data_IF_621937233310
#
_entry.id   IF_621937233310
#
_cell.length_a   1.000
_cell.length_b   1.000
_cell.length_c   1.000
_cell.angle_alpha   90.00
_cell.angle_beta   90.00
_cell.angle_gamma   90.00
#
_symmetry.space_group_name_H-M   'P 1'
#
loop_
_entity.id
_entity.type
_entity.pdbx_description
1 polymer ?
#
# COMPACT_ATOMS: atom_id res chain seq x y z
N UNK A 1 -55.56 12.19 10.79
CA UNK A 1 -55.24 10.50 10.91
C UNK A 1 -53.71 10.73 11.06
N UNK A 2 -53.33 11.11 12.08
CA UNK A 2 -51.86 11.32 12.26
C UNK A 2 -51.32 9.82 12.43
N UNK A 3 -50.16 9.90 11.56
CA UNK A 3 -49.45 8.09 12.13
C UNK A 3 -48.02 8.56 13.00
N UNK A 4 -47.31 8.32 13.65
CA UNK A 4 -46.63 9.21 14.38
C UNK A 4 -44.80 7.85 14.27
N UNK A 5 -44.38 9.10 14.21
CA UNK A 5 -42.70 8.49 14.45
C UNK A 5 -42.63 7.82 15.73
N UNK A 6 -41.76 6.74 15.74
CA UNK A 6 -41.10 6.10 16.82
C UNK A 6 -39.87 6.18 16.53
N UNK A 7 -39.33 6.85 17.70
CA UNK A 7 -37.26 6.93 17.96
C UNK A 7 -37.21 5.10 18.83
N UNK A 8 -36.97 4.77 18.44
CA UNK A 8 -36.23 3.67 19.64
C UNK A 8 -35.01 4.15 20.03
N UNK A 9 -34.39 4.52 21.21
CA UNK A 9 -33.34 4.32 22.36
C UNK A 9 -32.16 3.97 21.51
N UNK A 10 -31.35 4.76 22.21
CA UNK A 10 -29.53 4.53 22.56
C UNK A 10 -29.94 4.53 23.91
N UNK A 11 -29.33 2.96 24.41
CA UNK A 11 -28.41 3.43 25.54
C UNK A 11 -27.78 2.09 26.27
N UNK A 12 -26.80 1.16 25.81
CA UNK A 12 -26.41 0.06 27.11
C UNK A 12 -25.03 0.46 26.98
N UNK A 13 -24.47 0.90 28.25
CA UNK A 13 -23.30 0.73 28.36
C UNK A 13 -22.50 -0.51 28.98
N UNK A 14 -21.01 0.01 28.42
CA UNK A 14 -19.74 -1.46 29.30
C UNK A 14 -18.74 -1.74 29.19
N UNK A 15 -17.89 -0.64 29.49
CA UNK A 15 -16.52 -0.63 29.40
C UNK A 15 -16.46 -1.21 30.49
N UNK A 16 -16.09 -2.68 30.98
CA UNK A 16 -14.88 -2.88 32.07
C UNK A 16 -13.70 -3.44 31.77
N UNK A 17 -12.75 -2.66 32.58
CA UNK A 17 -11.30 -2.89 32.45
C UNK A 17 -11.63 -3.12 33.98
N UNK A 18 -9.98 -4.31 34.27
CA UNK A 18 -10.11 -4.75 35.36
C UNK A 18 -9.63 -5.92 35.23
N UNK A 19 -9.10 -6.94 35.45
CA UNK A 19 -8.25 -7.69 36.71
C UNK A 19 -6.85 -8.09 36.40
N UNK A 20 -5.88 -7.60 37.26
CA UNK A 20 -4.84 -7.56 37.83
C UNK A 20 -4.60 -8.51 38.84
N UNK A 21 -4.18 -9.12 39.05
CA UNK A 21 -3.85 -8.96 40.66
C UNK A 21 -4.24 -10.89 40.92
N UNK A 22 -3.38 -11.72 41.27
CA UNK A 22 -3.41 -12.46 42.33
C UNK A 22 -2.27 -13.74 41.99
N UNK A 23 -1.36 -13.71 41.81
CA UNK A 23 -0.72 -15.41 41.86
C UNK A 23 0.98 -15.45 42.95
N UNK A 24 0.83 -14.71 43.67
CA UNK A 24 2.24 -14.68 44.41
C UNK A 24 1.97 -15.81 45.15
N UNK A 25 2.53 -17.07 45.11
CA UNK A 25 2.56 -18.55 45.99
C UNK A 25 3.69 -18.97 45.64
N UNK A 26 4.39 -19.36 46.74
CA UNK A 26 6.10 -20.21 47.12
C UNK A 26 7.14 -20.06 46.64
N UNK A 27 7.98 -19.64 46.96
CA UNK A 27 9.40 -19.81 47.08
C UNK A 27 9.37 -20.81 48.61
N UNK A 28 10.33 -21.90 48.13
CA UNK A 28 10.69 -23.11 48.45
C UNK A 28 12.43 -23.38 48.04
N UNK A 29 13.27 -23.40 48.53
CA UNK A 29 14.05 -23.82 48.11
C UNK A 29 14.69 -25.05 48.59
N UNK A 30 15.13 -26.15 48.28
CA UNK A 30 15.87 -27.19 49.24
C UNK A 30 17.38 -27.26 48.48
N UNK A 31 18.32 -26.55 48.94
CA UNK A 31 19.63 -26.97 48.90
C UNK A 31 19.95 -28.73 48.70
N UNK A 32 20.44 -28.75 47.48
CA UNK A 32 21.66 -29.63 47.93
C UNK A 32 22.21 -29.46 46.14
N UNK A 33 23.75 -29.45 46.58
CA UNK A 33 24.65 -29.42 45.71
C UNK A 33 25.33 -30.84 46.08
N UNK A 34 25.39 -31.25 44.63
CA UNK A 34 27.21 -31.85 44.37
C UNK A 34 27.64 -31.31 43.25
N UNK A 35 29.24 -30.52 43.40
CA UNK A 35 30.10 -30.29 42.05
C UNK A 35 30.72 -31.51 41.21
N UNK A 36 30.76 -31.34 39.81
CA UNK A 36 31.61 -31.83 39.00
C UNK A 36 30.86 -32.06 38.04
N UNK A 37 31.42 -31.52 36.68
CA UNK A 37 33.13 -30.92 36.37
C UNK A 37 32.85 -30.68 34.95
N UNK A 38 33.80 -29.75 34.64
CA UNK A 38 34.43 -28.53 33.76
C UNK A 38 33.90 -29.65 31.74
N UNK A 39 33.20 -29.12 31.32
CA UNK A 39 33.54 -29.09 30.07
C UNK A 39 34.03 -27.67 29.00
N UNK A 40 34.15 -27.72 27.87
CA UNK A 40 35.26 -26.45 27.42
C UNK A 40 33.83 -25.51 26.87
N UNK A 41 34.21 -24.74 26.64
CA UNK A 41 33.40 -23.41 26.08
C UNK A 41 32.78 -23.58 24.77
N UNK A 42 31.68 -24.27 23.96
CA UNK A 42 31.44 -24.11 22.92
C UNK A 42 31.31 -22.29 22.86
N UNK A 43 31.82 -22.58 21.68
CA UNK A 43 31.87 -21.25 20.53
C UNK A 43 30.45 -20.58 20.36
N UNK A 44 30.59 -19.04 20.17
CA UNK A 44 29.01 -18.24 20.04
C UNK A 44 28.92 -18.37 18.79
N UNK A 45 27.69 -19.33 18.53
CA UNK A 45 27.06 -19.51 17.04
C UNK A 45 26.75 -18.53 16.67
N UNK A 46 27.42 -18.09 15.11
CA UNK A 46 27.00 -17.37 14.23
C UNK A 46 25.35 -17.38 14.00
N UNK A 47 24.89 -16.06 15.03
CA UNK A 47 23.27 -16.21 14.49
C UNK A 47 23.60 -15.56 13.12
N UNK A 48 23.07 -16.51 12.38
CA UNK A 48 22.73 -16.22 10.97
C UNK A 48 22.02 -15.27 10.66
N UNK A 49 22.30 -14.12 10.33
CA UNK A 49 21.28 -12.71 10.34
C UNK A 49 20.45 -13.26 8.99
N UNK A 50 19.40 -13.43 9.20
CA UNK A 50 18.48 -13.71 8.03
C UNK A 50 18.36 -12.29 7.26
N UNK A 51 18.60 -12.84 6.11
CA UNK A 51 19.02 -11.00 5.15
C UNK A 51 17.44 -10.20 5.17
N UNK A 52 17.52 -9.05 5.92
CA UNK A 52 16.55 -8.38 5.86
C UNK A 52 16.24 -8.23 4.01
N UNK A 53 15.66 -8.64 3.62
CA UNK A 53 14.86 -8.82 1.92
C UNK A 53 15.21 -7.59 1.92
N UNK A 54 16.00 -6.68 1.41
CA UNK A 54 15.81 -5.30 0.91
C UNK A 54 14.56 -5.15 0.02
N UNK A 55 13.36 -5.06 -0.07
CA UNK A 55 12.22 -4.75 -0.92
C UNK A 55 12.79 -3.61 -1.72
N UNK A 56 12.88 -4.19 -3.17
CA UNK A 56 13.67 -3.75 -4.19
C UNK A 56 12.54 -1.96 -4.45
N UNK A 57 13.24 -1.10 -5.04
CA UNK A 57 12.67 -0.07 -5.84
C UNK A 57 11.41 -0.68 -6.55
N UNK A 58 10.66 0.47 -7.10
CA UNK A 58 9.15 -0.27 -7.64
C UNK A 58 9.83 -0.39 -9.46
N UNK A 59 10.90 0.48 -9.94
CA UNK A 59 11.62 0.14 -10.86
C UNK A 59 11.98 -0.56 -11.39
N UNK A 60 13.06 -1.44 -10.05
CA UNK A 60 13.38 -2.51 -10.49
C UNK A 60 12.44 -4.03 -10.00
N UNK A 61 11.75 -3.77 -9.50
CA UNK A 61 10.56 -4.58 -9.25
C UNK A 61 9.99 -5.53 -10.32
N UNK A 62 9.59 -5.16 -10.82
CA UNK A 62 9.31 -6.14 -12.16
C UNK A 62 10.79 -7.24 -12.79
N UNK A 63 11.75 -6.87 -12.97
CA UNK A 63 12.91 -7.16 -13.21
C UNK A 63 13.22 -8.45 -12.25
N UNK A 64 12.81 -7.93 -11.04
CA UNK A 64 13.76 -8.62 -10.09
C UNK A 64 12.54 -9.89 -9.61
N UNK A 65 11.50 -9.89 -10.00
CA UNK A 65 10.16 -10.73 -9.17
C UNK A 65 9.22 -11.16 -10.43
N UNK A 66 9.58 -10.75 -11.38
CA UNK A 66 9.24 -11.35 -13.32
C UNK A 66 8.08 -11.00 -13.51
N UNK A 67 6.95 -10.27 -11.93
CA UNK A 67 5.97 -9.66 -11.94
C UNK A 67 5.65 -8.17 -11.91
N UNK A 68 4.75 -7.51 -12.57
CA UNK A 68 4.73 -6.33 -12.27
C UNK A 68 3.82 -5.78 -10.54
N UNK A 69 4.30 -4.84 -9.73
CA UNK A 69 3.57 -4.39 -8.39
C UNK A 69 2.30 -4.92 -8.04
N UNK A 70 1.36 -4.18 -9.16
CA UNK A 70 0.43 -4.42 -9.54
C UNK A 70 -0.30 -5.72 -9.52
N UNK A 71 0.40 -6.32 -10.06
CA UNK A 71 -0.23 -7.90 -10.22
C UNK A 71 -0.35 -8.38 -8.84
N UNK A 72 1.10 -8.00 -8.21
CA UNK A 72 0.87 -8.74 -6.45
C UNK A 72 0.27 -8.32 -6.00
N UNK A 73 -0.21 -6.82 -5.37
CA UNK A 73 -0.94 -5.88 -5.07
C UNK A 73 -2.46 -6.48 -4.85
N UNK A 74 -2.62 -7.13 -6.36
CA UNK A 74 -4.17 -7.29 -6.27
C UNK A 74 -4.82 -8.85 -6.81
N UNK A 75 -3.31 -9.78 -6.34
CA UNK A 75 -3.32 -11.25 -6.16
C UNK A 75 -3.50 -11.73 -7.42
N UNK A 76 -3.21 -11.27 -8.70
CA UNK A 76 -3.81 -11.55 -9.76
C UNK A 76 -2.18 -12.54 -10.28
N UNK A 77 -2.56 -13.80 -10.18
CA UNK A 77 -1.33 -15.13 -10.44
C UNK A 77 -1.59 -15.18 -11.68
N UNK A 78 -2.64 -15.15 -12.20
CA UNK A 78 -2.35 -15.48 -14.27
C UNK A 78 -3.09 -14.14 -14.70
N UNK A 79 -1.87 -13.14 -15.23
CA UNK A 79 -2.19 -11.87 -15.96
C UNK A 79 -2.24 -12.30 -17.60
N UNK A 80 -3.58 -12.24 -17.59
CA UNK A 80 -4.00 -12.55 -19.13
C UNK A 80 -4.05 -10.96 -20.13
N UNK A 81 -3.83 -10.70 -21.48
CA UNK A 81 -3.80 -9.98 -22.36
C UNK A 81 -4.73 -9.02 -22.16
N UNK A 82 -5.85 -8.88 -20.80
CA UNK A 82 -7.03 -7.94 -20.65
C UNK A 82 -6.09 -7.49 -19.15
N UNK A 83 -5.87 -8.33 -18.26
CA UNK A 83 -5.23 -7.87 -17.23
C UNK A 83 -4.10 -7.14 -17.18
N UNK A 84 -3.06 -7.29 -18.43
CA UNK A 84 -1.27 -6.58 -18.88
C UNK A 84 -2.17 -5.12 -19.38
N UNK A 85 -3.16 -5.03 -20.22
CA UNK A 85 -3.01 -3.39 -20.21
C UNK A 85 -3.77 -2.93 -19.36
N UNK A 86 -4.47 -3.71 -18.42
CA UNK A 86 -5.34 -2.77 -16.93
C UNK A 86 -3.64 -2.53 -15.88
N UNK A 87 -3.12 -3.60 -15.77
CA UNK A 87 -1.71 -3.48 -14.69
C UNK A 87 -1.03 -2.43 -15.76
N UNK A 88 -0.96 -2.51 -16.66
CA UNK A 88 -0.33 -1.30 -17.52
C UNK A 88 -0.61 0.21 -17.31
N UNK A 89 -2.24 0.30 -17.18
CA UNK A 89 -2.51 1.23 -16.70
C UNK A 89 -2.55 1.76 -15.80
N UNK A 90 -2.58 1.10 -14.76
CA UNK A 90 -2.38 1.35 -13.46
C UNK A 90 -0.53 1.55 -13.11
N UNK A 91 0.25 1.07 -13.45
CA UNK A 91 1.56 1.09 -13.49
C UNK A 91 1.87 2.44 -13.43
N UNK A 92 1.72 2.88 -15.01
CA UNK A 92 1.56 4.19 -15.33
C UNK A 92 1.56 5.08 -15.12
N UNK A 93 0.35 4.93 -14.66
CA UNK A 93 -0.63 6.00 -14.06
C UNK A 93 0.31 6.34 -12.95
N UNK A 94 0.34 5.06 -11.57
CA UNK A 94 1.30 5.40 -10.41
C UNK A 94 2.36 6.27 -10.46
N UNK A 95 3.82 5.48 -11.56
CA UNK A 95 4.87 5.56 -11.87
C UNK A 95 4.83 7.24 -12.24
N UNK A 96 3.98 7.55 -13.27
CA UNK A 96 3.33 9.49 -13.32
C UNK A 96 2.92 10.53 -12.48
N UNK A 97 2.09 9.40 -11.23
CA UNK A 97 2.24 10.56 -10.00
C UNK A 97 3.03 10.64 -9.22
N UNK A 98 4.01 9.38 -9.36
CA UNK A 98 5.29 9.67 -8.21
C UNK A 98 6.14 11.04 -8.49
N UNK A 99 6.62 10.47 -10.15
CA UNK A 99 7.61 11.58 -10.83
C UNK A 99 6.76 13.00 -10.64
N UNK A 100 5.59 13.28 -10.72
CA UNK A 100 4.89 14.43 -10.28
C UNK A 100 5.14 15.27 -9.43
N UNK A 101 4.87 14.26 -8.01
CA UNK A 101 4.83 14.62 -6.91
C UNK A 101 6.28 14.95 -5.90
N UNK A 102 7.33 14.11 -6.66
CA UNK A 102 8.65 14.00 -6.34
C UNK A 102 8.99 13.21 -5.49
N UNK A 103 7.97 12.31 -5.49
CA UNK A 103 8.53 10.93 -4.83
C UNK A 103 9.25 9.90 -5.06
N UNK A 104 9.77 9.38 -3.79
CA UNK A 104 10.87 8.60 -4.07
C UNK A 104 10.26 7.14 -4.51
N UNK A 105 10.38 6.71 -5.62
CA UNK A 105 9.93 5.56 -6.49
C UNK A 105 10.34 3.80 -5.40
N UNK A 106 9.10 4.03 -4.35
CA UNK A 106 9.27 2.75 -3.51
C UNK A 106 7.76 2.47 -3.37
N UNK A 107 7.73 1.28 -2.72
CA UNK A 107 6.57 0.65 -2.39
C UNK A 107 5.67 1.10 -1.45
N UNK A 108 5.85 2.23 -0.71
CA UNK A 108 5.53 2.97 0.50
C UNK A 108 4.51 3.88 -0.47
N UNK A 109 5.32 4.60 -1.53
CA UNK A 109 4.90 6.05 -2.02
C UNK A 109 3.70 5.03 -3.25
N UNK A 110 4.15 4.00 -4.14
CA UNK A 110 2.87 3.34 -4.66
C UNK A 110 1.88 2.86 -3.62
N UNK A 111 1.62 3.03 -2.44
CA UNK A 111 0.61 2.20 -1.45
C UNK A 111 0.03 3.72 -0.87
N UNK A 112 0.64 4.52 -0.58
CA UNK A 112 0.27 6.04 -0.57
C UNK A 112 -0.84 6.59 -2.03
N UNK A 113 -0.58 6.28 -3.42
CA UNK A 113 -0.87 6.73 -4.33
C UNK A 113 -2.11 5.85 -4.38
N UNK A 114 -1.99 4.55 -4.03
CA UNK A 114 -3.09 3.55 -4.31
C UNK A 114 -4.30 3.91 -3.14
N UNK A 115 -3.94 4.30 -1.97
CA UNK A 115 -4.89 4.47 -1.39
C UNK A 115 -5.57 5.94 -1.34
N UNK A 116 -5.15 6.92 -1.77
CA UNK A 116 -5.40 8.18 -2.41
C UNK A 116 -6.64 7.57 -3.64
N UNK A 117 -6.30 7.02 -4.51
CA UNK A 117 -7.24 6.46 -5.69
C UNK A 117 -8.43 5.81 -5.20
N UNK A 118 -8.32 5.08 -3.56
CA UNK A 118 -9.56 4.25 -3.05
C UNK A 118 -10.15 5.44 -2.52
N UNK A 119 -9.63 6.24 -1.95
CA UNK A 119 -10.33 7.21 -0.95
C UNK A 119 -10.92 7.93 -2.59
N UNK A 120 -10.20 8.69 -3.51
CA UNK A 120 -11.39 9.37 -4.46
C UNK A 120 -12.11 8.72 -5.16
N UNK A 121 -11.95 7.35 -5.24
CA UNK A 121 -13.22 6.30 -5.68
C UNK A 121 -14.14 5.92 -4.94
N UNK A 122 -14.27 6.03 -3.33
CA UNK A 122 -14.75 5.78 -2.78
C UNK A 122 -14.68 4.49 -2.17
N UNK A 123 -14.36 3.38 -2.55
CA UNK A 123 -14.22 2.17 -2.10
C UNK A 123 -13.99 1.93 -0.69
N UNK A 124 -15.28 1.03 -0.49
CA UNK A 124 -15.03 0.50 0.97
C UNK A 124 -13.67 -0.79 0.87
N UNK A 125 -13.13 -0.89 2.21
CA UNK A 125 -12.20 -1.77 2.88
C UNK A 125 -13.25 -3.43 1.78
N UNK A 126 -14.16 -3.51 2.29
CA UNK A 126 -15.26 -4.59 1.68
C UNK A 126 -15.42 -4.67 0.14
N UNK A 127 -14.92 -3.98 -0.71
CA UNK A 127 -14.72 -4.24 -1.65
C UNK A 127 -14.10 -5.23 -2.60
N UNK A 128 -14.60 -6.41 -3.21
CA UNK A 128 -14.17 -7.75 -4.05
C UNK A 128 -13.07 -6.70 -4.63
N UNK A 129 -12.12 -7.69 -4.54
CA UNK A 129 -10.34 -7.17 -5.36
C UNK A 129 -10.40 -7.30 -6.63
N UNK A 130 -11.26 -7.71 -7.23
CA UNK A 130 -11.60 -8.07 -8.79
C UNK A 130 -12.34 -6.25 -9.17
N UNK A 131 -13.25 -6.22 -8.88
CA UNK A 131 -14.81 -4.77 -8.62
C UNK A 131 -13.44 -3.55 -8.33
N UNK A 132 -12.14 -3.99 -7.38
CA UNK A 132 -11.62 -2.61 -7.18
C UNK A 132 -10.40 -2.75 -7.94
N UNK A 133 -10.01 -3.69 -8.48
CA UNK A 133 -9.22 -3.71 -9.84
C UNK A 133 -9.53 -3.17 -10.72
N UNK A 134 -10.89 -3.68 -11.33
CA UNK A 134 -11.39 -2.63 -12.42
C UNK A 134 -12.02 -1.41 -12.08
N UNK A 135 -12.30 -0.64 -11.29
CA UNK A 135 -12.47 0.39 -11.07
C UNK A 135 -10.89 1.49 -11.12
N UNK A 136 -10.04 1.00 -10.47
CA UNK A 136 -8.79 2.02 -10.18
C UNK A 136 -8.16 1.99 -11.55
N UNK A 137 -8.38 0.43 -12.69
CA UNK A 137 -7.59 0.30 -13.91
C UNK A 137 -8.69 1.21 -14.83
N UNK A 138 -10.01 1.95 -14.50
CA UNK A 138 -11.03 2.45 -15.40
C UNK A 138 -10.21 4.13 -14.94
N UNK A 139 -10.06 4.47 -13.95
CA UNK A 139 -9.58 5.29 -13.09
C UNK A 139 -7.76 5.93 -13.84
N UNK A 140 -7.26 5.32 -14.22
CA UNK A 140 -6.30 5.16 -14.38
C UNK A 140 -5.94 5.37 -15.91
N UNK A 141 -6.85 4.59 -16.73
CA UNK A 141 -6.86 4.99 -18.26
C UNK A 141 -7.54 6.49 -18.40
N UNK A 142 -8.22 6.73 -18.05
CA UNK A 142 -9.36 7.86 -18.09
C UNK A 142 -8.31 9.20 -17.25
N UNK A 143 -7.75 8.99 -16.55
CA UNK A 143 -7.06 10.05 -16.20
C UNK A 143 -5.34 10.34 -16.77
N UNK A 144 -5.17 9.33 -17.17
CA UNK A 144 -3.98 9.00 -18.06
C UNK A 144 -4.13 10.15 -19.63
N UNK A 145 -5.70 9.99 -19.77
CA UNK A 145 -5.94 10.38 -21.31
C UNK A 145 -5.73 12.24 -20.82
N UNK A 146 -6.84 12.37 -19.61
CA UNK A 146 -7.00 13.57 -19.19
C UNK A 146 -5.80 14.13 -19.31
N UNK A 147 -4.11 13.58 -18.51
CA UNK A 147 -3.06 13.80 -18.25
C UNK A 147 -2.83 14.56 -20.47
N UNK A 148 -2.70 13.44 -20.93
CA UNK A 148 -2.21 14.00 -22.26
C UNK A 148 -2.61 15.01 -22.99
N UNK A 149 -4.22 14.92 -23.04
CA UNK A 149 -4.98 16.45 -23.50
C UNK A 149 -4.10 17.76 -22.44
N UNK A 150 -4.58 17.81 -21.69
CA UNK A 150 -3.43 18.86 -21.00
C UNK A 150 -2.01 19.00 -21.41
N UNK A 151 -1.20 18.33 -21.38
CA UNK A 151 0.11 18.26 -21.82
C UNK A 151 0.06 19.11 -23.09
N UNK A 152 -0.97 18.09 -24.30
CA UNK A 152 -0.99 18.64 -25.98
C UNK A 152 -1.56 20.12 -25.83
N UNK A 153 -2.84 20.77 -24.99
CA UNK A 153 -3.12 22.09 -24.33
C UNK A 153 -2.06 23.29 -24.19
N UNK A 154 -1.13 22.83 -23.27
CA UNK A 154 0.11 23.44 -22.58
C UNK A 154 0.87 23.53 -23.91
N UNK A 155 1.48 22.66 -24.92
CA UNK A 155 2.17 22.57 -26.05
C UNK A 155 1.93 23.74 -26.83
N UNK A 156 0.32 23.65 -26.92
CA UNK A 156 0.02 24.20 -28.09
C UNK A 156 -0.02 25.56 -27.81
N UNK A 157 -0.04 25.90 -26.16
CA UNK A 157 -0.05 27.85 -25.51
C UNK A 157 1.03 28.24 -26.07
N UNK A 158 2.22 27.04 -26.07
CA UNK A 158 3.76 27.49 -26.09
C UNK A 158 3.86 28.31 -27.74
N UNK A 159 3.21 27.17 -28.19
CA UNK A 159 3.42 27.45 -29.83
C UNK A 159 2.43 28.62 -30.28
N UNK A 160 1.46 28.95 -29.70
CA UNK A 160 0.78 30.06 -29.99
C UNK A 160 1.16 31.25 -29.37
N UNK A 161 2.20 31.39 -28.37
CA UNK A 161 2.88 32.49 -27.83
C UNK A 161 4.24 32.64 -28.63
N UNK A 162 5.07 31.75 -29.13
CA UNK A 162 5.87 31.85 -29.97
C UNK A 162 5.67 32.46 -31.77
N UNK A 163 4.59 32.12 -31.86
CA UNK A 163 4.05 32.48 -33.38
C UNK A 163 3.27 33.97 -33.31
N UNK A 164 3.17 34.20 -31.99
CA UNK A 164 2.77 35.91 -31.57
C UNK A 164 4.05 36.63 -31.63
N UNK A 165 5.42 36.30 -30.88
CA UNK A 165 6.36 36.57 -30.63
C UNK A 165 6.92 37.20 -32.54
N UNK A 166 6.69 36.35 -33.42
CA UNK A 166 7.21 36.35 -34.76
C UNK A 166 6.66 37.24 -35.37
N UNK A 167 5.30 37.92 -35.26
CA UNK A 167 4.01 38.49 -35.86
C UNK A 167 4.68 39.95 -35.22
N UNK A 168 4.75 40.08 -34.03
CA UNK A 168 5.32 41.91 -33.66
C UNK A 168 6.65 41.72 -33.13
N UNK A 169 7.23 41.02 -33.31
CA UNK A 169 8.65 41.38 -33.00
C UNK A 169 9.79 41.88 -34.51
#
# INVERSE_FOLDING_TARGET
>A
MTVGLQLTDRSKYGISRNNMDAFVSKISIPMDVPVESHAPPKEPGIMTQQPTEAVPPLEVWQEVNGMPYTAKHFGINAWNKDAEASISAIEGYIRGEIARKGLDPTIDSYNEIMRNIDAFLQLSPNTADNVRFQKVSDYAKLFSKYQKIEDQKKKLLVQASQLREIEYG
#
